data_IF_268588740970
#
_entry.id   IF_268588740970
#
_cell.length_a   1.000
_cell.length_b   1.000
_cell.length_c   1.000
_cell.angle_alpha   90.00
_cell.angle_beta   90.00
_cell.angle_gamma   90.00
#
_symmetry.space_group_name_H-M   'P 1'
#
loop_
_entity.id
_entity.type
_entity.pdbx_description
1 polymer ?
#
# COMPACT_ATOMS: atom_id res chain seq x y z
N UNK A 1 -11.16 -8.80 19.31
CA UNK A 1 -10.50 -9.70 18.44
C UNK A 1 -10.41 -8.74 16.88
N UNK A 2 -9.11 -8.85 16.53
CA UNK A 2 -8.66 -8.58 15.55
C UNK A 2 -8.62 -9.49 14.21
N UNK A 3 -8.90 -9.24 13.23
CA UNK A 3 -8.08 -10.09 12.31
C UNK A 3 -7.03 -9.73 11.74
N UNK A 4 -6.20 -11.27 11.52
CA UNK A 4 -5.22 -11.26 10.64
C UNK A 4 -5.08 -11.31 9.52
N UNK A 5 -4.44 -11.10 8.57
CA UNK A 5 -3.49 -11.95 7.10
C UNK A 5 -2.79 -11.07 6.62
N UNK A 6 -1.93 -11.36 5.78
CA UNK A 6 -0.50 -11.15 5.36
C UNK A 6 -0.85 -10.98 3.86
N UNK A 7 -2.35 -11.13 3.39
CA UNK A 7 -3.04 -11.30 2.20
C UNK A 7 -3.45 -9.80 2.17
N UNK A 8 -3.35 -9.15 1.47
CA UNK A 8 -3.99 -6.99 0.98
C UNK A 8 -5.04 -7.82 0.33
N UNK A 9 -5.65 -9.29 -0.02
CA UNK A 9 -7.10 -9.57 -0.50
C UNK A 9 -7.69 -10.10 0.82
N UNK A 10 -7.18 -10.73 1.41
CA UNK A 10 -8.11 -10.84 2.62
C UNK A 10 -8.21 -10.06 4.05
N UNK A 11 -7.21 -9.07 3.86
CA UNK A 11 -7.66 -8.06 4.51
C UNK A 11 -9.23 -7.26 4.25
N UNK A 12 -9.32 -7.55 2.55
CA UNK A 12 -10.36 -6.63 1.68
C UNK A 12 -11.39 -6.87 1.74
N UNK A 13 -11.45 -8.52 1.74
CA UNK A 13 -12.56 -9.57 1.84
C UNK A 13 -13.40 -9.55 2.55
N UNK A 14 -12.93 -8.89 4.45
CA UNK A 14 -13.65 -8.68 5.62
C UNK A 14 -13.74 -7.25 5.33
N UNK A 15 -13.26 -6.45 5.11
CA UNK A 15 -14.02 -5.13 5.29
C UNK A 15 -15.20 -5.44 4.18
N UNK A 16 -14.83 -5.72 3.17
CA UNK A 16 -16.33 -5.97 2.01
C UNK A 16 -17.23 -6.39 2.51
N UNK A 17 -17.42 -7.20 3.34
CA UNK A 17 -18.52 -7.90 3.56
C UNK A 17 -18.83 -7.25 5.16
N UNK A 18 -18.24 -6.09 5.46
CA UNK A 18 -19.05 -5.07 6.56
C UNK A 18 -18.44 -5.69 8.11
N UNK A 19 -17.62 -6.16 8.27
CA UNK A 19 -16.52 -7.27 9.33
C UNK A 19 -15.63 -6.72 10.06
N UNK A 20 -15.30 -5.79 9.22
CA UNK A 20 -14.05 -5.25 9.50
C UNK A 20 -13.95 -3.44 8.91
N UNK A 21 -12.42 -2.68 9.64
CA UNK A 21 -11.90 -1.50 9.29
C UNK A 21 -10.25 -2.11 8.78
N UNK A 22 -9.82 -1.57 7.98
CA UNK A 22 -8.77 -2.07 7.69
C UNK A 22 -7.94 -0.75 7.64
N UNK A 23 -6.32 -0.36 7.81
CA UNK A 23 -5.79 0.38 7.37
C UNK A 23 -5.11 -0.30 6.31
N UNK A 24 -4.99 0.94 4.91
CA UNK A 24 -4.56 0.75 3.81
C UNK A 24 -3.94 2.05 3.60
N UNK A 25 -2.54 1.57 2.72
CA UNK A 25 -2.26 2.96 1.89
C UNK A 25 -2.91 3.65 0.72
N UNK A 26 -3.30 4.82 0.82
CA UNK A 26 -3.91 5.67 -0.49
C UNK A 26 -4.68 4.54 -1.65
N UNK A 27 -3.05 4.33 -2.46
CA UNK A 27 -3.49 3.81 -3.52
C UNK A 27 -4.21 2.76 -3.80
N UNK A 28 -4.26 1.46 -2.79
CA UNK A 28 -4.35 0.37 -2.43
C UNK A 28 -5.74 0.40 -1.99
N UNK A 29 -6.93 1.47 -1.74
CA UNK A 29 -8.19 1.70 -1.51
C UNK A 29 -9.12 1.57 -2.46
N UNK A 30 -9.85 0.70 -2.76
CA UNK A 30 -10.83 0.50 -3.58
C UNK A 30 -11.64 1.25 -3.77
N UNK A 31 -12.18 2.04 -5.09
CA UNK A 31 -12.81 3.30 -5.19
C UNK A 31 -14.29 2.98 -4.56
N UNK A 32 -15.07 2.08 -4.27
CA UNK A 32 -16.33 1.76 -3.78
C UNK A 32 -16.36 1.62 -2.26
N UNK A 33 -14.93 1.48 -1.58
CA UNK A 33 -14.84 1.63 -0.34
C UNK A 33 -14.99 2.99 0.43
N UNK A 34 -15.42 3.66 1.48
CA UNK A 34 -15.41 4.48 2.40
C UNK A 34 -14.56 5.01 3.35
N UNK A 35 -13.32 6.02 3.19
CA UNK A 35 -12.26 6.60 3.74
C UNK A 35 -12.94 6.81 5.21
N UNK A 36 -12.56 6.02 6.25
CA UNK A 36 -12.73 6.61 7.91
C UNK A 36 -11.64 7.54 8.20
N UNK A 37 -12.14 8.31 9.08
CA UNK A 37 -10.89 9.08 9.47
C UNK A 37 -11.07 10.08 11.11
N UNK A 38 -11.16 11.38 11.09
CA UNK A 38 -11.25 12.23 12.60
C UNK A 38 -12.63 12.37 12.83
N UNK A 39 -13.60 11.90 11.58
CA UNK A 39 -15.42 12.17 12.12
C UNK A 39 -15.24 11.04 13.22
N UNK A 40 -14.93 9.62 12.81
CA UNK A 40 -15.25 8.54 13.54
C UNK A 40 -14.11 8.59 14.66
N UNK A 41 -13.70 8.96 14.92
CA UNK A 41 -12.52 9.43 16.17
C UNK A 41 -11.12 8.59 15.91
N UNK A 42 -11.30 8.15 14.40
CA UNK A 42 -9.80 7.55 13.92
C UNK A 42 -8.27 8.71 13.90
N UNK A 43 -7.34 7.81 14.46
CA UNK A 43 -6.22 8.57 14.33
C UNK A 43 -6.01 8.73 13.24
N UNK A 44 -5.41 9.72 12.55
CA UNK A 44 -4.40 9.67 11.64
C UNK A 44 -3.26 8.50 11.31
N UNK A 45 -2.69 7.83 10.36
CA UNK A 45 -1.83 7.23 10.05
C UNK A 45 -0.82 8.09 9.23
N UNK A 46 0.52 7.22 9.92
CA UNK A 46 1.85 8.12 9.51
C UNK A 46 2.03 7.73 7.83
N UNK A 47 2.36 8.63 6.89
CA UNK A 47 3.13 8.09 5.92
C UNK A 47 3.53 6.88 5.25
N UNK A 48 3.50 6.27 4.62
CA UNK A 48 4.15 5.32 3.85
C UNK A 48 5.31 5.41 2.97
N UNK A 49 6.17 4.92 3.83
CA UNK A 49 7.78 5.10 2.99
C UNK A 49 7.80 3.82 2.00
N UNK A 50 8.35 4.10 0.81
CA UNK A 50 8.26 2.58 -0.24
C UNK A 50 9.83 2.99 -1.00
N UNK A 51 10.16 2.47 -0.76
CA UNK A 51 11.61 1.98 -1.50
C UNK A 51 12.45 1.04 -2.44
N UNK A 52 12.78 1.23 -3.75
CA UNK A 52 13.22 0.53 -4.51
C UNK A 52 14.71 0.09 -4.40
N UNK A 53 14.79 -1.02 -3.49
CA UNK A 53 15.89 -2.18 -2.94
C UNK A 53 15.95 -2.87 -4.43
N UNK A 54 17.78 -2.95 -4.59
CA UNK A 54 18.79 -3.62 -5.45
C UNK A 54 19.91 -3.91 -4.50
N UNK A 55 20.56 -4.75 -5.04
CA UNK A 55 21.80 -5.86 -4.76
C UNK A 55 23.00 -4.61 -5.09
N UNK A 56 23.83 -4.05 -4.19
CA UNK A 56 25.09 -3.35 -3.83
C UNK A 56 25.64 -4.03 -5.30
N UNK A 57 25.97 -5.02 -5.30
CA UNK A 57 26.46 -5.63 -6.62
C UNK A 57 25.75 -6.01 -7.58
N UNK A 58 24.80 -5.77 -7.59
CA UNK A 58 23.82 -5.65 -9.08
C UNK A 58 24.12 -4.38 -10.07
N UNK A 59 25.39 -4.43 -10.59
CA UNK A 59 25.41 -3.45 -11.44
C UNK A 59 25.22 -3.52 -13.39
N UNK A 60 24.01 -3.84 -13.65
CA UNK A 60 23.46 -4.39 -15.04
C UNK A 60 22.75 -3.57 -15.41
N UNK A 61 23.41 -3.29 -16.95
CA UNK A 61 22.05 -2.28 -17.37
C UNK A 61 20.88 -2.27 -17.58
N UNK A 62 19.99 -3.61 -17.86
CA UNK A 62 18.34 -3.93 -17.61
C UNK A 62 17.87 -3.97 -16.26
N UNK A 63 18.53 -3.76 -15.24
CA UNK A 63 18.49 -3.27 -13.94
C UNK A 63 18.08 -1.61 -13.62
N UNK A 64 19.26 -1.15 -14.16
CA UNK A 64 19.08 0.01 -14.06
C UNK A 64 17.97 1.06 -14.60
N UNK A 65 17.89 0.44 -16.32
CA UNK A 65 16.89 0.49 -17.22
C UNK A 65 15.45 0.73 -16.16
N UNK A 66 15.27 -0.93 -15.30
CA UNK A 66 14.00 -0.97 -14.96
C UNK A 66 13.90 -0.32 -13.89
N UNK A 67 15.10 0.05 -12.64
CA UNK A 67 14.56 1.21 -11.50
C UNK A 67 14.10 2.51 -12.29
N UNK A 68 15.11 3.22 -13.26
CA UNK A 68 14.83 4.56 -13.83
C UNK A 68 13.02 4.39 -14.24
N UNK A 69 13.38 3.20 -15.09
CA UNK A 69 11.37 2.97 -15.29
C UNK A 69 10.42 3.47 -14.59
N UNK A 70 10.48 2.32 -13.05
CA UNK A 70 10.08 2.14 -12.12
C UNK A 70 9.62 4.05 -11.24
N UNK A 71 11.09 4.43 -11.06
CA UNK A 71 10.91 6.18 -10.58
C UNK A 71 10.65 7.10 -11.41
N UNK A 72 10.71 7.00 -12.19
CA UNK A 72 9.95 7.76 -13.45
C UNK A 72 8.42 7.64 -13.33
N UNK A 73 7.73 6.36 -13.38
CA UNK A 73 6.30 6.17 -13.28
C UNK A 73 5.53 6.76 -11.94
N UNK A 74 6.44 6.09 -11.04
CA UNK A 74 6.22 7.19 -9.51
C UNK A 74 5.98 8.58 -9.27
N UNK A 75 6.81 9.21 -9.81
CA UNK A 75 6.83 10.75 -10.34
C UNK A 75 6.11 11.49 -11.14
N UNK A 76 5.49 10.77 -11.98
CA UNK A 76 4.22 10.93 -12.59
C UNK A 76 2.92 11.12 -12.01
#
# INVERSE_FOLDING_TARGET
MSYESPSLLGLLSMVEAGWAVAPLARCAVPQHFTILGQPQRLPELASLELVLARSAKSNRPPCDFLAEQIISELHR
#
